data_IF_321647501146
#
_entry.id   IF_321647501146
#
_cell.length_a   1.000
_cell.length_b   1.000
_cell.length_c   1.000
_cell.angle_alpha   90.00
_cell.angle_beta   90.00
_cell.angle_gamma   90.00
#
_symmetry.space_group_name_H-M   'P 1'
#
loop_
_entity.id
_entity.type
_entity.pdbx_description
1 polymer ?
#
# COMPACT_ATOMS: atom_id res chain seq x y z
N UNK A 1 -27.68 2.86 6.63
CA UNK A 1 -26.76 3.49 5.39
C UNK A 1 -25.87 4.51 6.34
N UNK A 2 -24.19 4.32 6.69
CA UNK A 2 -24.09 5.20 7.90
C UNK A 2 -22.24 5.19 8.03
N UNK A 3 -21.66 4.27 7.34
CA UNK A 3 -19.72 4.63 7.43
C UNK A 3 -19.29 3.65 5.97
N UNK A 4 -18.29 5.02 5.53
CA UNK A 4 -17.79 4.60 4.63
C UNK A 4 -17.09 3.19 4.54
N UNK A 5 -17.11 2.47 4.42
CA UNK A 5 -16.96 0.70 4.16
C UNK A 5 -15.29 0.91 4.04
N UNK A 6 -14.92 1.40 2.73
CA UNK A 6 -13.56 1.64 2.81
C UNK A 6 -12.45 3.19 3.53
N UNK A 7 -11.53 2.56 4.47
CA UNK A 7 -10.77 3.73 4.76
C UNK A 7 -9.66 4.00 4.01
N UNK A 8 -8.53 4.81 4.02
CA UNK A 8 -7.76 4.84 3.65
C UNK A 8 -6.70 3.70 3.96
N UNK A 9 -6.91 3.24 5.34
CA UNK A 9 -6.18 2.02 5.66
C UNK A 9 -6.46 0.81 4.89
N UNK A 10 -7.51 0.53 4.72
CA UNK A 10 -7.93 -0.87 3.96
C UNK A 10 -8.17 -0.63 2.48
N UNK A 11 -7.91 0.18 1.77
CA UNK A 11 -7.57 0.60 0.52
C UNK A 11 -5.96 -0.25 0.47
N UNK A 12 -4.76 0.65 1.32
CA UNK A 12 -3.64 0.60 1.20
C UNK A 12 -2.92 -0.95 1.57
N UNK A 13 -4.10 -1.03 2.76
CA UNK A 13 -3.72 -2.95 3.23
C UNK A 13 -4.17 -3.70 1.99
N UNK A 14 -5.01 -3.62 1.08
CA UNK A 14 -5.89 -4.22 0.30
C UNK A 14 -4.21 -4.16 -0.84
N UNK A 15 -3.83 -3.31 -1.05
CA UNK A 15 -3.18 -2.63 -2.01
C UNK A 15 -1.82 -3.79 -1.95
N UNK A 16 -1.46 -3.25 -0.86
CA UNK A 16 0.06 -4.62 0.02
C UNK A 16 0.11 -5.94 0.35
N UNK A 17 -1.46 -6.02 0.45
CA UNK A 17 -1.59 -8.28 0.02
C UNK A 17 -1.79 -8.10 -2.01
N UNK A 18 -2.16 -7.37 -2.58
CA UNK A 18 -1.38 -8.22 -3.86
C UNK A 18 -0.15 -8.26 -4.00
N UNK A 19 0.53 -8.23 -3.46
CA UNK A 19 2.24 -7.75 -3.12
C UNK A 19 2.92 -8.75 -2.20
N UNK A 20 1.85 -9.74 -1.34
CA UNK A 20 2.01 -10.27 -0.58
C UNK A 20 2.36 -10.19 0.86
N UNK A 21 2.12 -8.20 1.61
CA UNK A 21 2.73 -8.11 2.55
C UNK A 21 1.72 -8.17 3.49
N UNK A 22 2.25 -8.02 4.71
CA UNK A 22 1.40 -8.10 5.60
C UNK A 22 1.23 -6.48 6.56
N UNK A 23 0.09 -6.19 6.83
CA UNK A 23 0.16 -4.55 7.25
C UNK A 23 1.60 -4.20 8.44
N UNK A 24 1.55 -4.94 9.32
CA UNK A 24 3.14 -5.35 10.18
C UNK A 24 4.33 -4.77 9.11
N UNK A 25 4.42 -5.44 8.00
CA UNK A 25 5.44 -5.36 7.47
C UNK A 25 5.78 -4.00 6.35
N UNK A 26 4.11 -3.36 5.61
CA UNK A 26 4.28 -2.37 5.68
C UNK A 26 4.36 -1.33 6.07
N UNK A 27 4.03 -1.01 7.23
CA UNK A 27 4.28 -0.40 8.71
C UNK A 27 5.41 0.10 8.65
N UNK A 28 6.42 -0.96 8.90
CA UNK A 28 8.19 -1.22 8.51
C UNK A 28 8.73 -0.36 7.65
N UNK A 29 8.24 -0.82 6.51
CA UNK A 29 8.74 -0.31 5.01
C UNK A 29 8.33 1.31 5.05
N UNK A 30 7.23 1.43 5.42
CA UNK A 30 7.01 2.90 5.53
C UNK A 30 7.37 3.98 5.79
N UNK A 31 8.16 2.89 7.19
CA UNK A 31 9.18 4.22 7.94
C UNK A 31 10.78 4.10 7.43
N UNK A 32 10.75 3.09 6.24
CA UNK A 32 12.34 3.82 5.11
C UNK A 32 11.82 4.14 3.86
N UNK A 33 12.19 5.21 3.58
CA UNK A 33 11.37 6.17 2.24
C UNK A 33 11.58 5.65 0.90
N UNK A 34 13.18 4.78 1.07
CA UNK A 34 13.50 4.39 -0.06
C UNK A 34 12.65 3.27 -0.29
N UNK A 35 12.81 2.30 0.96
CA UNK A 35 12.04 0.91 0.66
C UNK A 35 10.21 1.04 0.41
N UNK A 36 10.02 2.28 0.82
CA UNK A 36 8.37 2.99 0.52
C UNK A 36 8.28 2.97 -0.69
N UNK A 37 9.39 4.04 -1.29
CA UNK A 37 9.11 4.23 -2.96
C UNK A 37 9.27 3.05 -3.82
N UNK A 38 10.02 2.00 -3.54
CA UNK A 38 10.41 0.96 -4.42
C UNK A 38 8.89 0.06 -3.82
N UNK A 39 8.27 -0.27 -3.30
CA UNK A 39 7.19 -0.82 -2.60
C UNK A 39 5.82 -0.29 -3.61
N UNK A 40 6.04 1.09 -3.31
CA UNK A 40 4.94 2.07 -4.24
C UNK A 40 4.98 1.91 -5.70
N UNK A 41 6.20 1.76 -6.54
CA UNK A 41 6.55 1.68 -7.76
C UNK A 41 6.43 0.11 -8.20
N UNK A 42 6.13 -0.61 -7.49
CA UNK A 42 6.32 -2.15 -7.53
C UNK A 42 4.04 -2.33 -7.38
N UNK A 43 3.71 -1.07 -6.81
CA UNK A 43 2.08 -1.31 -6.69
C UNK A 43 1.28 -0.47 -7.98
N UNK A 44 2.22 0.75 -8.11
CA UNK A 44 1.56 1.51 -9.42
C UNK A 44 2.81 1.66 -10.36
N UNK A 45 2.97 0.09 -11.43
CA UNK A 45 3.71 0.28 -12.04
C UNK A 45 3.15 1.80 -13.04
N UNK A 46 4.39 2.79 -13.00
CA UNK A 46 4.17 4.29 -13.38
C UNK A 46 3.82 3.62 -15.30
N UNK A 47 3.35 3.25 -15.50
CA UNK A 47 3.21 3.31 -16.97
C UNK A 47 2.35 4.28 -17.36
N UNK A 48 3.10 5.37 -18.01
CA UNK A 48 2.58 6.49 -18.22
C UNK A 48 1.66 6.08 -19.22
N UNK A 49 0.48 6.69 -19.42
CA UNK A 49 -0.10 7.16 -21.08
C UNK A 49 -0.13 8.80 -20.67
#
# INVERSE_FOLDING_TARGET
>A
RGRPKQTWRRSVAADMKTIGLTWPETKRRAQDRANWRRTVVALCPTSGT
#
